data_IF_471174545266
#
_entry.id   IF_471174545266
#
_cell.length_a   1.000
_cell.length_b   1.000
_cell.length_c   1.000
_cell.angle_alpha   90.00
_cell.angle_beta   90.00
_cell.angle_gamma   90.00
#
_symmetry.space_group_name_H-M   'P 1'
#
loop_
_entity.id
_entity.type
_entity.pdbx_description
1 polymer ?
#
# COMPACT_ATOMS: atom_id res chain seq x y z
N UNK A 1 -36.52 -16.07 -21.92
CA UNK A 1 -36.35 -14.43 -20.83
C UNK A 1 -36.62 -13.25 -21.44
N UNK A 2 -36.81 -12.09 -20.74
CA UNK A 2 -37.55 -11.01 -21.23
C UNK A 2 -36.45 -10.42 -21.89
N UNK A 3 -35.82 -9.30 -22.45
CA UNK A 3 -35.13 -8.65 -22.85
C UNK A 3 -34.66 -7.87 -21.37
N UNK A 4 -35.11 -7.15 -20.51
CA UNK A 4 -35.25 -6.63 -19.47
C UNK A 4 -34.22 -6.99 -18.35
N UNK A 5 -34.76 -8.93 -18.53
CA UNK A 5 -34.08 -9.34 -17.16
C UNK A 5 -32.23 -9.70 -18.01
N UNK A 6 -32.58 -10.29 -19.46
CA UNK A 6 -31.12 -10.20 -19.73
C UNK A 6 -30.15 -8.72 -19.83
N UNK A 7 -30.59 -7.88 -19.92
CA UNK A 7 -30.09 -6.38 -19.88
C UNK A 7 -29.50 -6.41 -17.98
N UNK A 8 -30.18 -7.03 -17.25
CA UNK A 8 -29.98 -6.51 -16.25
C UNK A 8 -28.76 -7.31 -15.55
N UNK A 9 -28.85 -8.90 -15.94
CA UNK A 9 -28.13 -9.66 -15.57
C UNK A 9 -26.26 -9.20 -16.30
N UNK A 10 -26.78 -9.01 -17.81
CA UNK A 10 -25.44 -8.45 -18.10
C UNK A 10 -24.59 -7.62 -17.36
N UNK A 11 -25.88 -6.45 -16.93
CA UNK A 11 -24.66 -5.40 -16.10
C UNK A 11 -24.34 -5.74 -15.01
N UNK A 12 -25.08 -6.89 -14.10
CA UNK A 12 -24.20 -7.42 -12.52
C UNK A 12 -23.03 -8.19 -13.19
N UNK A 13 -23.00 -8.80 -14.17
CA UNK A 13 -21.48 -9.63 -14.81
C UNK A 13 -20.58 -8.62 -14.73
N UNK A 14 -21.00 -7.81 -15.69
CA UNK A 14 -20.33 -6.42 -15.91
C UNK A 14 -19.21 -5.67 -14.44
N UNK A 15 -20.94 -5.48 -13.96
CA UNK A 15 -20.06 -4.70 -12.51
C UNK A 15 -19.41 -5.22 -11.39
N UNK A 16 -19.46 -7.11 -11.67
CA UNK A 16 -19.20 -7.85 -10.93
C UNK A 16 -17.96 -8.23 -10.91
N UNK A 17 -17.41 -8.33 -12.68
CA UNK A 17 -16.03 -8.11 -13.34
C UNK A 17 -15.21 -7.25 -12.80
N UNK A 18 -16.09 -5.77 -13.15
CA UNK A 18 -15.69 -4.92 -13.07
C UNK A 18 -14.88 -3.90 -11.22
N UNK A 19 -15.45 -4.86 -10.76
CA UNK A 19 -15.58 -4.59 -9.16
C UNK A 19 -14.09 -5.53 -9.00
N UNK A 20 -14.84 -6.58 -8.64
CA UNK A 20 -13.18 -7.90 -8.28
C UNK A 20 -12.00 -7.01 -9.42
N UNK A 21 -11.96 -7.08 -10.35
CA UNK A 21 -11.06 -6.31 -11.08
C UNK A 21 -10.03 -4.68 -10.77
N UNK A 22 -10.95 -4.02 -10.62
CA UNK A 22 -10.41 -2.74 -9.91
C UNK A 22 -10.27 -2.70 -8.81
N UNK A 23 -10.86 -3.24 -8.03
CA UNK A 23 -11.07 -2.99 -6.02
C UNK A 23 -10.37 -4.72 -5.70
N UNK A 24 -11.13 -5.40 -5.92
CA UNK A 24 -10.41 -7.19 -5.13
C UNK A 24 -8.35 -7.03 -5.69
N UNK A 25 -8.39 -6.94 -6.68
CA UNK A 25 -7.48 -7.44 -7.55
C UNK A 25 -5.98 -6.04 -7.45
N UNK A 26 -6.68 -4.80 -7.28
CA UNK A 26 -5.97 -3.66 -7.30
C UNK A 26 -5.66 -3.15 -9.36
N UNK A 27 -6.42 -3.74 -9.73
CA UNK A 27 -6.04 -3.69 -11.44
C UNK A 27 -4.89 -4.85 -11.70
N UNK A 28 -4.16 -5.50 -11.51
CA UNK A 28 -2.93 -6.30 -11.29
C UNK A 28 -3.00 -7.06 -13.00
N UNK A 29 -3.86 -7.07 -13.13
CA UNK A 29 -4.51 -7.95 -14.54
C UNK A 29 -4.54 -6.78 -15.97
N UNK A 30 -4.82 -5.74 -15.35
CA UNK A 30 -4.79 -4.34 -16.09
C UNK A 30 -3.43 -3.78 -16.56
N UNK A 31 -1.87 -4.46 -15.78
CA UNK A 31 -0.94 -3.82 -16.23
C UNK A 31 -0.18 -2.88 -14.93
N UNK A 32 1.00 -2.80 -15.05
CA UNK A 32 1.54 -1.92 -14.32
C UNK A 32 0.99 -0.61 -14.24
N UNK A 33 0.44 0.23 -15.18
CA UNK A 33 -0.21 1.83 -15.28
C UNK A 33 -1.07 1.77 -14.82
N UNK A 34 -2.11 1.03 -14.67
CA UNK A 34 -3.28 0.67 -14.17
C UNK A 34 -3.36 1.19 -12.73
N UNK A 35 -2.41 0.09 -12.07
CA UNK A 35 -2.05 -0.13 -10.59
C UNK A 35 -1.64 0.90 -9.41
N UNK A 36 -0.57 1.79 -10.49
CA UNK A 36 -0.14 2.69 -10.25
C UNK A 36 -0.73 3.93 -10.14
N UNK A 37 -2.09 4.07 -11.11
CA UNK A 37 -2.98 5.31 -11.16
C UNK A 37 -4.10 4.46 -9.93
N UNK A 38 -4.45 3.53 -9.98
CA UNK A 38 -5.24 3.00 -8.92
C UNK A 38 -4.55 3.48 -7.18
N UNK A 39 -3.78 3.07 -7.03
CA UNK A 39 -2.96 4.08 -5.83
C UNK A 39 -2.72 5.16 -6.00
N UNK A 40 -2.69 5.74 -6.81
CA UNK A 40 -2.42 7.64 -6.67
C UNK A 40 -3.95 8.02 -6.35
N UNK A 41 -5.37 7.21 -6.73
CA UNK A 41 -6.68 7.60 -6.38
C UNK A 41 -7.20 7.46 -5.19
N UNK A 42 -6.26 6.24 -4.20
CA UNK A 42 -6.81 6.12 -3.30
C UNK A 42 -5.55 6.23 -1.90
N UNK A 43 -4.43 6.82 -2.54
CA UNK A 43 -3.20 7.11 -1.47
C UNK A 43 -3.39 7.99 -0.65
N UNK A 44 -4.80 9.36 0.24
CA UNK A 44 -4.79 9.69 1.14
C UNK A 44 -5.44 9.06 1.97
N UNK A 45 -6.05 7.90 1.67
CA UNK A 45 -6.98 7.06 1.98
C UNK A 45 -6.82 5.76 2.04
N UNK A 46 -5.33 5.36 2.03
CA UNK A 46 -4.95 3.92 1.63
C UNK A 46 -4.61 3.25 3.26
N UNK A 47 -3.99 3.69 4.14
CA UNK A 47 -3.93 3.53 5.35
C UNK A 47 -5.19 3.80 6.13
N UNK A 48 -6.44 4.24 5.85
CA UNK A 48 -7.40 4.02 6.50
C UNK A 48 -7.90 2.87 5.63
N UNK A 49 -7.77 2.54 4.77
CA UNK A 49 -8.48 1.72 3.91
C UNK A 49 -7.94 0.12 4.32
N UNK A 50 -6.51 0.08 4.98
CA UNK A 50 -5.63 -0.76 5.04
C UNK A 50 -5.60 -0.78 6.88
N UNK A 51 -6.63 -0.10 7.65
CA UNK A 51 -6.57 -0.02 8.68
C UNK A 51 -5.37 0.31 9.72
N UNK A 52 -3.87 1.41 9.47
CA UNK A 52 -3.16 1.57 9.89
C UNK A 52 -3.06 1.88 11.41
N UNK A 53 -2.38 0.79 12.11
CA UNK A 53 -2.22 1.39 13.79
C UNK A 53 -0.84 1.10 14.13
N UNK A 54 -0.12 2.28 14.79
CA UNK A 54 1.05 2.34 15.13
C UNK A 54 1.79 1.43 15.78
N UNK A 55 0.70 0.69 16.71
CA UNK A 55 1.10 -0.73 17.84
C UNK A 55 1.11 -1.67 17.37
N UNK A 56 0.58 -2.14 16.06
CA UNK A 56 0.67 -3.42 14.95
C UNK A 56 1.60 -3.41 14.49
N UNK A 57 2.14 -2.23 13.53
CA UNK A 57 3.34 -1.60 12.88
C UNK A 57 4.69 -1.46 13.75
N UNK A 58 4.67 -1.35 14.52
CA UNK A 58 5.98 -1.28 16.28
C UNK A 58 6.14 -3.04 15.94
N UNK A 59 4.85 -3.29 16.49
CA UNK A 59 5.40 -5.19 17.13
C UNK A 59 5.39 -5.96 15.65
N UNK A 60 4.61 -5.86 14.49
CA UNK A 60 5.05 -7.01 13.38
C UNK A 60 5.88 -6.24 12.30
N UNK A 61 6.66 -5.29 12.14
CA UNK A 61 7.46 -4.97 11.42
C UNK A 61 8.81 -4.58 12.05
N UNK A 62 8.68 -3.46 13.12
CA UNK A 62 9.37 -2.48 13.48
C UNK A 62 10.73 -3.72 14.24
N UNK A 63 10.21 -4.77 15.06
CA UNK A 63 11.30 -5.11 16.15
C UNK A 63 11.34 -6.29 15.55
N UNK A 64 10.72 -7.21 14.25
CA UNK A 64 11.32 -8.48 13.95
C UNK A 64 12.60 -8.28 13.21
N UNK A 65 12.21 -6.88 12.28
CA UNK A 65 13.19 -6.25 11.76
C UNK A 65 14.64 -5.82 12.56
N UNK A 66 14.65 -4.86 13.37
CA UNK A 66 15.54 -4.67 14.11
C UNK A 66 16.31 -5.48 14.60
N UNK A 67 15.50 -6.92 15.08
CA UNK A 67 16.43 -8.25 15.82
C UNK A 67 17.34 -8.95 14.83
N UNK A 68 17.21 -8.48 13.42
CA UNK A 68 17.79 -9.14 12.02
C UNK A 68 19.15 -8.09 11.53
N UNK A 69 18.58 -6.68 11.68
CA UNK A 69 19.65 -5.49 10.81
C UNK A 69 20.29 -5.08 12.39
N UNK A 70 21.81 -4.69 11.79
CA UNK A 70 22.96 -4.61 12.41
C UNK A 70 22.95 -3.30 13.49
N UNK A 71 23.07 -3.54 14.63
CA UNK A 71 23.08 -2.87 16.05
C UNK A 71 23.50 -0.85 15.46
N UNK A 72 24.33 -0.88 14.39
CA UNK A 72 24.83 0.56 14.47
C UNK A 72 24.89 0.83 12.96
N UNK A 73 24.26 1.44 12.47
CA UNK A 73 24.09 2.55 11.17
C UNK A 73 23.46 0.93 10.08
N UNK A 74 22.26 0.37 10.27
CA UNK A 74 21.86 0.04 9.66
C UNK A 74 21.33 0.71 7.79
N UNK A 75 21.60 -0.12 6.92
CA UNK A 75 21.23 0.52 6.00
C UNK A 75 19.93 -0.20 5.38
N UNK A 76 18.51 0.37 4.61
CA UNK A 76 17.35 0.03 4.66
C UNK A 76 16.61 0.29 3.24
N UNK A 77 16.67 -0.47 2.67
CA UNK A 77 15.75 -0.19 1.01
C UNK A 77 14.58 -0.35 0.96
N UNK A 78 13.49 -0.23 1.28
CA UNK A 78 11.87 -0.56 1.28
C UNK A 78 11.47 -0.50 -0.15
N UNK A 79 11.22 -1.19 -0.87
CA UNK A 79 10.30 -1.31 -2.05
C UNK A 79 9.50 -1.47 -2.54
N UNK A 80 8.70 -0.45 -3.19
CA UNK A 80 6.91 -0.25 -3.08
C UNK A 80 7.18 0.33 -1.59
N UNK A 81 7.76 1.23 -1.10
CA UNK A 81 7.47 2.04 0.29
C UNK A 81 5.71 2.55 0.66
N UNK A 82 5.05 2.59 -0.46
CA UNK A 82 4.09 3.30 -0.63
C UNK A 82 3.67 4.70 0.18
N UNK A 83 2.60 4.17 0.90
CA UNK A 83 2.27 5.75 2.10
C UNK A 83 3.77 5.78 3.34
N UNK A 84 4.68 5.01 3.01
CA UNK A 84 5.76 4.78 4.17
C UNK A 84 5.43 4.28 5.74
N UNK A 85 4.64 3.36 5.68
CA UNK A 85 4.45 2.63 6.61
C UNK A 85 5.91 1.88 7.72
N UNK A 86 5.95 0.91 7.07
CA UNK A 86 7.53 0.36 7.45
C UNK A 86 8.54 1.52 7.98
N UNK A 87 9.10 2.41 7.59
CA UNK A 87 10.24 3.73 7.62
C UNK A 87 9.21 4.22 8.44
N UNK A 88 8.23 4.84 8.47
CA UNK A 88 7.63 5.38 10.09
C UNK A 88 7.96 4.74 11.10
N UNK A 89 7.69 2.99 11.27
CA UNK A 89 7.38 2.08 11.95
C UNK A 89 8.98 2.02 12.49
N UNK A 90 9.97 1.67 11.57
CA UNK A 90 11.52 2.02 12.35
C UNK A 90 12.01 3.15 12.85
N UNK A 91 11.48 4.41 12.33
CA UNK A 91 12.12 5.91 12.36
C UNK A 91 11.28 6.39 14.14
N UNK A 92 10.11 5.32 14.28
CA UNK A 92 9.48 5.69 15.50
C UNK A 92 10.40 4.33 16.49
N UNK A 93 10.79 3.66 16.31
CA UNK A 93 11.48 2.86 17.27
C UNK A 93 13.30 3.65 17.65
N UNK A 94 12.56 3.53 18.86
CA UNK A 94 13.95 4.24 20.12
C UNK A 94 15.47 3.57 19.87
N UNK A 95 15.43 2.77 18.64
CA UNK A 95 17.25 1.59 18.18
C UNK A 95 17.29 1.60 17.46
N UNK A 96 16.31 2.22 16.46
CA UNK A 96 17.06 2.66 15.00
C UNK A 96 18.12 4.12 15.01
N UNK A 97 18.92 4.29 14.50
CA UNK A 97 20.16 4.86 14.03
C UNK A 97 20.58 4.68 12.53
N UNK A 98 19.83 4.63 11.64
CA UNK A 98 20.52 4.49 10.68
C UNK A 98 20.04 4.90 9.09
N UNK A 99 19.89 4.57 7.89
CA UNK A 99 19.37 5.06 6.85
C UNK A 99 18.10 4.45 6.22
N UNK A 100 17.25 4.74 5.78
CA UNK A 100 16.25 4.24 4.89
C UNK A 100 16.00 4.97 3.61
N UNK A 101 15.94 4.48 2.88
CA UNK A 101 15.84 4.47 1.15
C UNK A 101 14.21 4.13 1.03
N UNK A 102 13.29 4.79 0.95
CA UNK A 102 12.35 4.40 0.32
C UNK A 102 12.09 4.52 -1.31
N UNK A 103 11.26 3.54 -1.56
CA UNK A 103 11.02 3.85 -3.17
C UNK A 103 9.31 3.55 -3.75
N UNK A 104 8.99 4.15 -4.46
CA UNK A 104 7.87 3.69 -4.74
C UNK A 104 6.97 4.82 -6.33
N UNK A 105 6.37 3.50 -7.09
CA UNK A 105 6.23 4.48 -8.22
C UNK A 105 4.63 5.33 -8.94
N UNK A 106 4.16 5.27 -7.37
CA UNK A 106 3.15 6.51 -7.37
C UNK A 106 3.51 7.30 -6.36
N UNK A 107 3.08 8.67 -7.19
CA UNK A 107 4.26 9.66 -7.17
C UNK A 107 2.80 10.57 -6.06
N UNK A 108 1.82 9.94 -5.64
CA UNK A 108 0.79 10.27 -4.35
C UNK A 108 1.46 9.26 -3.64
N UNK A 109 1.30 8.59 -3.32
CA UNK A 109 1.62 7.57 -2.26
C UNK A 109 3.12 7.94 -1.69
N UNK A 110 4.33 7.77 -2.73
CA UNK A 110 5.72 8.81 -2.08
C UNK A 110 5.14 10.23 -1.19
N UNK A 111 4.76 11.03 -1.80
CA UNK A 111 4.13 12.11 -1.37
C UNK A 111 3.59 12.10 0.57
N UNK A 112 3.02 10.79 -0.25
CA UNK A 112 2.14 11.01 1.37
C UNK A 112 2.97 9.95 2.51
N UNK A 113 3.94 9.17 2.40
CA UNK A 113 4.58 8.73 3.25
C UNK A 113 5.79 10.39 3.60
N UNK A 114 6.60 10.84 2.97
CA UNK A 114 7.08 11.96 3.05
C UNK A 114 6.41 13.23 3.95
N UNK A 115 5.17 13.31 3.57
CA UNK A 115 4.49 14.04 4.71
C UNK A 115 4.73 13.47 6.45
N UNK A 116 4.89 12.11 6.07
CA UNK A 116 4.65 11.31 7.68
C UNK A 116 5.59 10.98 8.34
N UNK A 117 7.36 11.02 7.53
CA UNK A 117 8.05 11.01 7.97
C UNK A 117 9.50 12.14 8.53
#
# INVERSE_FOLDING_TARGET
MSPLVTVIALIFIVGFAAWWLLIDTEGVYLGKRVVIWLYDVYASRYDNIKQYDDVEEHLYLAQPLLAKLPATDPMVLDVATGTGRLPLALCQHARFEGHIIGVELSRKMIAQAAEKI
#
